data_IF_461117752437
#
_entry.id   IF_461117752437
#
_cell.length_a   1.000
_cell.length_b   1.000
_cell.length_c   1.000
_cell.angle_alpha   90.00
_cell.angle_beta   90.00
_cell.angle_gamma   90.00
#
_symmetry.space_group_name_H-M   'P 1'
#
loop_
_entity.id
_entity.type
_entity.pdbx_description
1 polymer ?
#
# COMPACT_ATOMS: atom_id res chain seq x y z
N UNK A 1 40.84 -1.59 8.96
CA UNK A 1 40.56 -1.63 8.70
C UNK A 1 40.21 -1.00 8.67
N UNK A 2 39.74 -0.68 8.81
CA UNK A 2 39.65 -0.05 8.86
C UNK A 2 39.17 0.73 8.57
N UNK A 3 39.40 1.13 8.72
CA UNK A 3 38.82 1.63 7.94
C UNK A 3 38.67 1.75 7.59
N UNK A 4 38.72 1.86 7.12
CA UNK A 4 38.22 2.69 7.09
C UNK A 4 37.26 2.61 6.92
N UNK A 5 36.45 3.02 7.20
CA UNK A 5 35.68 3.16 7.45
C UNK A 5 35.14 4.56 7.62
N UNK A 6 34.73 4.14 6.39
CA UNK A 6 34.62 5.65 5.84
C UNK A 6 33.74 6.45 5.98
N UNK A 7 33.15 7.28 5.50
CA UNK A 7 31.66 8.07 5.92
C UNK A 7 31.10 7.03 5.24
N UNK A 8 31.28 6.73 4.38
CA UNK A 8 30.27 6.39 3.62
C UNK A 8 29.93 4.71 4.63
N UNK A 9 30.39 4.42 5.00
CA UNK A 9 29.59 3.81 5.93
C UNK A 9 28.23 4.26 6.81
N UNK A 10 28.28 5.35 6.97
CA UNK A 10 27.50 6.26 7.46
C UNK A 10 26.32 5.78 6.64
N UNK A 11 24.94 5.37 7.04
CA UNK A 11 23.92 5.19 6.64
C UNK A 11 23.71 5.79 5.53
N UNK A 12 23.89 5.82 4.13
CA UNK A 12 23.52 6.14 3.35
C UNK A 12 22.06 5.57 2.92
N UNK A 13 22.40 3.85 3.24
CA UNK A 13 21.22 3.45 2.63
C UNK A 13 20.73 2.56 4.32
N UNK A 14 19.41 2.51 4.42
CA UNK A 14 19.06 1.59 5.27
C UNK A 14 18.64 0.23 5.16
N UNK A 15 19.03 -0.83 6.06
CA UNK A 15 18.89 -2.22 5.57
C UNK A 15 17.42 -2.26 5.13
N UNK A 16 17.44 -3.49 4.19
CA UNK A 16 16.42 -3.35 3.88
C UNK A 16 15.24 -4.09 4.92
N UNK A 17 15.93 -5.13 5.41
CA UNK A 17 14.99 -5.56 6.56
C UNK A 17 14.40 -4.75 7.39
N UNK A 18 14.59 -3.74 7.26
CA UNK A 18 14.31 -2.28 7.92
C UNK A 18 13.19 -1.71 7.62
N UNK A 19 12.48 -1.89 6.97
CA UNK A 19 11.23 -1.34 6.14
C UNK A 19 10.31 -1.04 7.37
N UNK A 20 9.83 0.66 7.13
CA UNK A 20 8.64 0.82 7.93
C UNK A 20 7.44 0.22 8.25
N UNK A 21 6.79 0.00 9.43
CA UNK A 21 5.67 -0.95 9.23
C UNK A 21 4.50 -0.50 8.69
N UNK A 22 4.47 0.66 8.60
CA UNK A 22 3.24 1.23 7.49
C UNK A 22 3.58 0.73 5.66
N UNK A 23 4.88 0.45 5.15
CA UNK A 23 5.55 -0.57 4.19
C UNK A 23 4.49 -1.88 4.62
N UNK A 24 4.98 -2.60 5.24
CA UNK A 24 5.10 -3.81 5.99
C UNK A 24 3.60 -4.09 5.79
N UNK A 25 2.56 -3.25 5.77
CA UNK A 25 1.53 -2.89 6.19
C UNK A 25 0.74 -3.09 4.75
N UNK A 26 1.19 -2.49 4.26
CA UNK A 26 0.49 -2.34 2.75
C UNK A 26 0.86 -3.15 1.87
N UNK A 27 2.37 -4.13 1.64
CA UNK A 27 2.46 -5.23 1.33
C UNK A 27 1.52 -5.82 1.99
N UNK A 28 1.07 -6.37 3.14
CA UNK A 28 0.32 -7.23 3.54
C UNK A 28 -1.06 -7.22 2.59
N UNK A 29 -1.31 -6.05 2.89
CA UNK A 29 -2.69 -5.88 1.96
C UNK A 29 -2.74 -6.17 0.29
N UNK A 30 -2.11 -5.81 -0.06
CA UNK A 30 -1.68 -6.07 -1.23
C UNK A 30 -1.91 -7.05 -1.76
N UNK A 31 -1.30 -7.85 -0.72
CA UNK A 31 -1.19 -9.55 -1.09
C UNK A 31 -2.43 -10.12 -0.89
N UNK A 32 -3.13 -9.63 -0.22
CA UNK A 32 -4.79 -10.27 -0.26
C UNK A 32 -5.34 -9.90 -0.95
N UNK A 33 -5.15 -8.59 -1.59
CA UNK A 33 -6.05 -8.15 -2.80
C UNK A 33 -5.22 -9.27 -4.08
N UNK A 34 -4.21 -9.31 -3.99
CA UNK A 34 -3.79 -10.25 -5.01
C UNK A 34 -4.08 -11.71 -4.90
N UNK A 35 -4.60 -12.06 -3.76
CA UNK A 35 -4.85 -13.66 -3.88
C UNK A 35 -6.17 -13.56 -3.77
N UNK A 36 -6.77 -12.20 -3.88
CA UNK A 36 -8.32 -12.51 -3.92
C UNK A 36 -8.62 -12.98 -2.68
N UNK A 37 -8.41 -12.65 -1.57
CA UNK A 37 -8.79 -13.02 -0.28
C UNK A 37 -9.33 -11.54 -0.05
N UNK A 38 -9.61 -10.46 -0.59
CA UNK A 38 -9.81 -8.91 -0.79
C UNK A 38 -10.27 -8.96 -2.15
N UNK A 39 -11.38 -8.67 -2.62
CA UNK A 39 -12.20 -8.88 -4.10
C UNK A 39 -12.63 -7.47 -4.07
N UNK A 40 -12.26 -6.88 -5.50
CA UNK A 40 -12.61 -5.73 -5.82
C UNK A 40 -13.99 -5.09 -5.27
N UNK A 41 -14.11 -4.32 -4.63
CA UNK A 41 -15.47 -3.67 -4.53
C UNK A 41 -15.78 -4.56 -2.48
N UNK A 42 -14.67 -5.06 -2.20
CA UNK A 42 -15.22 -5.02 -0.79
C UNK A 42 -14.76 -4.30 -0.02
N UNK A 43 -14.64 -4.05 1.07
CA UNK A 43 -14.74 -2.85 1.85
C UNK A 43 -13.40 -3.31 2.78
N UNK A 44 -12.58 -2.41 3.21
CA UNK A 44 -11.59 -2.47 3.90
C UNK A 44 -11.73 -2.64 5.43
N UNK A 45 -11.12 -2.87 6.34
CA UNK A 45 -11.48 -2.67 7.92
C UNK A 45 -11.38 -0.90 7.78
N UNK A 46 -11.74 -0.17 9.01
CA UNK A 46 -11.32 0.85 9.13
C UNK A 46 -9.97 0.78 9.88
N UNK A 47 -9.93 2.24 9.99
CA UNK A 47 -8.26 2.57 10.49
C UNK A 47 -7.70 1.76 11.79
N UNK A 48 -9.07 2.01 12.35
CA UNK A 48 -8.87 1.54 13.89
C UNK A 48 -8.74 -0.27 14.33
N UNK A 49 -9.90 -0.43 13.33
CA UNK A 49 -10.04 -1.88 13.08
C UNK A 49 -8.15 -2.31 12.96
N UNK A 50 -7.98 -1.99 11.39
CA UNK A 50 -6.49 -2.40 11.46
C UNK A 50 -5.25 -2.36 12.36
N UNK A 51 -5.80 -0.85 12.47
CA UNK A 51 -4.48 -0.75 14.26
C UNK A 51 -4.39 -1.65 14.95
N UNK A 52 -5.75 -2.01 15.71
CA UNK A 52 -6.02 -3.05 16.03
C UNK A 52 -5.10 -4.12 16.20
N UNK A 53 -5.47 -4.54 14.89
CA UNK A 53 -5.51 -5.82 14.09
C UNK A 53 -3.93 -6.23 13.61
N UNK A 54 -3.28 -5.15 13.25
CA UNK A 54 -1.71 -5.07 13.43
C UNK A 54 -1.31 -4.21 14.39
N UNK A 55 -1.45 -4.13 15.42
CA UNK A 55 -0.99 -3.81 16.95
C UNK A 55 0.14 -2.49 16.17
N UNK A 56 -0.51 -1.61 15.61
CA UNK A 56 0.37 -0.61 15.49
C UNK A 56 -0.72 0.71 15.98
N UNK A 57 -0.16 1.90 15.93
CA UNK A 57 -0.87 3.30 16.10
C UNK A 57 -1.92 3.36 14.68
N UNK A 58 -2.63 4.15 14.66
CA UNK A 58 -3.37 4.59 13.57
C UNK A 58 -3.21 5.41 12.28
N UNK A 59 -1.48 6.28 13.18
CA UNK A 59 -1.43 7.11 12.05
C UNK A 59 -0.37 5.90 10.93
N UNK A 60 -0.15 5.32 11.89
CA UNK A 60 0.87 4.10 11.25
C UNK A 60 0.01 3.37 9.77
N UNK A 61 -1.27 3.14 9.91
CA UNK A 61 -2.48 2.05 9.57
C UNK A 61 -2.51 3.54 7.86
N UNK A 62 -2.75 4.50 8.66
CA UNK A 62 -3.17 5.98 8.08
C UNK A 62 -2.33 5.77 6.24
N UNK A 63 -0.78 6.04 7.06
CA UNK A 63 0.06 5.97 6.09
C UNK A 63 0.01 5.04 5.32
N UNK A 64 0.03 3.44 5.31
CA UNK A 64 0.11 2.38 4.56
C UNK A 64 -1.03 2.32 3.47
N UNK A 65 -2.25 2.65 4.34
CA UNK A 65 -3.63 3.22 3.16
C UNK A 65 -3.37 4.39 2.29
N UNK A 66 -2.41 5.27 2.65
CA UNK A 66 -1.99 5.95 1.74
C UNK A 66 -0.98 5.57 0.27
N UNK A 67 -0.26 4.76 0.77
CA UNK A 67 0.45 4.21 -0.34
C UNK A 67 -0.44 3.47 -0.90
N UNK A 68 -1.58 2.19 -0.01
CA UNK A 68 -2.12 1.83 -1.68
C UNK A 68 -3.49 2.41 -2.32
N UNK A 69 -3.75 3.61 -2.00
CA UNK A 69 -4.22 4.39 -2.56
C UNK A 69 -3.76 4.72 -3.57
N UNK A 70 -2.67 5.42 -3.51
CA UNK A 70 -1.56 5.78 -4.57
C UNK A 70 -0.92 4.98 -5.80
N UNK A 71 -1.18 3.78 -5.11
CA UNK A 71 -0.78 2.36 -6.05
C UNK A 71 -2.30 2.40 -7.15
N UNK A 72 -3.33 3.09 -6.82
CA UNK A 72 -4.56 2.41 -7.60
C UNK A 72 -5.45 1.12 -6.62
N UNK A 73 -4.78 0.87 -5.77
CA UNK A 73 -5.92 -0.59 -5.40
C UNK A 73 -6.63 -0.15 -4.46
N UNK A 74 -6.83 0.65 -3.77
CA UNK A 74 -8.09 0.82 -2.93
C UNK A 74 -8.78 2.39 -3.12
N UNK A 75 -9.69 2.68 -2.68
CA UNK A 75 -10.20 4.02 -3.11
C UNK A 75 -11.58 4.06 -2.16
N UNK A 76 -11.86 5.45 -2.58
CA UNK A 76 -13.23 5.60 -1.87
C UNK A 76 -14.41 5.89 -3.00
N UNK A 77 -15.46 4.94 -2.80
CA UNK A 77 -16.72 5.37 -4.55
C UNK A 77 -17.49 6.14 -3.54
N UNK A 78 -18.21 7.29 -4.34
CA UNK A 78 -19.17 7.76 -4.48
C UNK A 78 -19.12 8.34 -2.64
N UNK A 79 -18.46 8.89 -2.51
CA UNK A 79 -18.23 10.23 -1.52
C UNK A 79 -18.23 9.35 -0.50
N UNK A 80 -17.80 7.69 0.18
CA UNK A 80 -17.99 7.38 0.98
C UNK A 80 -16.52 7.49 1.83
N UNK A 81 -16.80 7.63 3.47
CA UNK A 81 -15.62 7.66 3.60
C UNK A 81 -14.69 6.32 4.18
N UNK A 82 -15.55 4.80 3.45
CA UNK A 82 -14.64 3.68 3.52
C UNK A 82 -14.00 3.84 2.70
N UNK A 83 -12.95 2.82 3.13
CA UNK A 83 -11.78 2.45 1.44
C UNK A 83 -12.29 1.24 1.10
N UNK A 84 -12.65 0.74 -0.41
CA UNK A 84 -13.08 -0.17 -0.73
C UNK A 84 -11.56 -0.70 -1.70
N UNK A 85 -11.28 -1.88 -1.71
CA UNK A 85 -10.61 -2.14 -3.27
C UNK A 85 -11.27 -2.20 -4.40
N UNK A 86 -10.50 -1.55 -5.15
CA UNK A 86 -10.36 -1.10 -6.71
C UNK A 86 -11.32 -2.20 -7.42
N UNK A 87 -12.43 -1.28 -8.05
CA UNK A 87 -12.70 -2.47 -9.16
C UNK A 87 -12.01 -1.81 -10.40
N UNK A 88 -11.95 -2.68 -11.27
CA UNK A 88 -10.77 -2.34 -12.93
C UNK A 88 -11.98 -1.24 -12.97
N UNK A 89 -12.45 -0.88 -13.36
CA UNK A 89 -12.94 0.22 -14.55
C UNK A 89 -13.09 1.54 -13.44
N UNK A 90 -12.92 1.61 -11.86
CA UNK A 90 -12.53 2.79 -11.28
C UNK A 90 -10.99 3.26 -11.23
N UNK A 91 -10.63 1.91 -11.17
CA UNK A 91 -8.92 2.47 -11.17
C UNK A 91 -8.25 3.27 -12.22
N UNK A 92 -9.13 2.73 -14.07
CA UNK A 92 -8.93 2.96 -14.93
C UNK A 92 -8.98 4.72 -14.56
N UNK A 93 -10.45 4.92 -14.17
CA UNK A 93 -10.57 5.91 -14.25
C UNK A 93 -10.13 7.08 -14.03
N UNK A 94 -9.07 6.35 -12.86
CA UNK A 94 -8.45 7.18 -11.83
C UNK A 94 -7.47 7.66 -12.33
N UNK A 95 -6.65 6.77 -13.22
CA UNK A 95 -5.60 7.20 -13.04
C UNK A 95 -5.38 7.32 -14.11
N UNK A 96 -5.21 6.57 -14.91
CA UNK A 96 -5.00 7.03 -15.67
C UNK A 96 -4.30 6.81 -16.46
N UNK A 97 -4.30 6.40 -16.19
CA UNK A 97 -4.00 6.60 -17.19
C UNK A 97 -3.45 6.29 -17.81
N UNK A 98 -2.34 6.37 -18.03
CA UNK A 98 -1.40 6.00 -18.89
C UNK A 98 -0.94 4.66 -18.56
N UNK A 99 -0.42 4.10 -17.58
CA UNK A 99 0.01 3.27 -17.38
C UNK A 99 -0.65 1.65 -17.01
N UNK A 100 -1.87 2.38 -16.62
CA UNK A 100 -2.79 1.09 -16.53
C UNK A 100 -3.41 0.71 -17.95
N UNK A 101 -3.07 1.07 -18.79
CA UNK A 101 -3.21 0.31 -20.03
C UNK A 101 -2.06 -0.24 -20.09
N UNK A 102 -1.14 -0.65 -19.77
CA UNK A 102 0.07 -1.30 -20.26
C UNK A 102 -0.62 -2.17 -19.47
N UNK A 103 -0.42 -2.41 -18.09
CA UNK A 103 -1.57 -3.20 -17.43
C UNK A 103 -2.03 -4.30 -17.72
N UNK A 104 -3.16 -3.63 -18.13
CA UNK A 104 -4.05 -4.61 -18.73
C UNK A 104 -3.95 -4.90 -19.57
N UNK A 105 -3.12 -4.44 -20.93
CA UNK A 105 -3.17 -5.45 -21.71
C UNK A 105 -2.66 -6.53 -21.84
N UNK A 106 -0.96 -6.29 -20.88
CA UNK A 106 -0.59 -7.38 -20.77
C UNK A 106 -0.99 -8.37 -20.30
N UNK A 107 -2.06 -8.61 -19.62
CA UNK A 107 -2.92 -9.49 -19.07
C UNK A 107 -4.07 -9.60 -19.67
#
# INVERSE_FOLDING_TARGET
MSESTPAYKAPLFEPLARQPASHRISTVIEQKILRRSLRPGDDLPTETELAEQFAVNRSTVREALRRLESAGLVGREGGSKRLKVTRPGHAETASRVGRTLALDDVT
#
